data_IF_435852771132
#
_entry.id   IF_435852771132
#
_cell.length_a   1.000
_cell.length_b   1.000
_cell.length_c   1.000
_cell.angle_alpha   90.00
_cell.angle_beta   90.00
_cell.angle_gamma   90.00
#
_symmetry.space_group_name_H-M   'P 1'
#
loop_
_entity.id
_entity.type
_entity.pdbx_description
1 polymer ?
#
# COMPACT_ATOMS: atom_id res chain seq x y z
N UNK A 1 53.85 -13.74 -0.60
CA UNK A 1 54.57 -14.85 0.03
C UNK A 1 53.14 -14.60 1.10
N UNK A 2 53.31 -15.66 2.43
CA UNK A 2 52.91 -15.88 3.51
C UNK A 2 52.58 -14.44 4.15
N UNK A 3 51.55 -14.05 5.48
CA UNK A 3 51.36 -15.23 6.47
C UNK A 3 50.19 -14.94 7.04
N UNK A 4 49.34 -15.99 7.04
CA UNK A 4 48.08 -15.82 8.35
C UNK A 4 48.45 -15.25 9.53
N UNK A 5 47.05 -14.67 10.44
CA UNK A 5 47.74 -14.86 11.94
C UNK A 5 46.17 -14.38 12.21
N UNK A 6 46.05 -15.63 13.04
CA UNK A 6 44.77 -15.49 13.81
C UNK A 6 44.89 -15.41 15.43
N UNK A 7 43.97 -14.75 15.89
CA UNK A 7 44.13 -14.72 17.60
C UNK A 7 42.75 -14.85 17.97
N UNK A 8 42.42 -15.61 18.84
CA UNK A 8 40.68 -15.88 19.96
C UNK A 8 41.64 -15.32 20.96
N UNK A 9 40.31 -14.10 21.55
CA UNK A 9 40.36 -14.17 23.29
C UNK A 9 39.02 -13.66 23.40
N UNK A 10 38.83 -15.25 24.76
CA UNK A 10 37.66 -14.93 25.29
C UNK A 10 37.85 -14.93 26.76
N UNK A 11 36.83 -14.18 27.50
CA UNK A 11 37.04 -14.03 29.14
C UNK A 11 36.21 -12.85 29.16
N UNK A 12 35.35 -12.26 30.52
CA UNK A 12 34.88 -12.98 31.42
C UNK A 12 33.53 -12.42 31.96
N UNK A 13 32.60 -13.73 32.62
CA UNK A 13 31.71 -12.59 33.69
C UNK A 13 32.43 -12.02 34.88
N UNK A 14 31.43 -11.34 35.26
CA UNK A 14 31.52 -10.60 36.47
C UNK A 14 30.19 -10.76 36.73
N UNK A 15 29.47 -11.44 37.97
CA UNK A 15 27.92 -10.80 38.87
C UNK A 15 28.41 -10.41 40.35
N UNK A 16 27.02 -9.43 40.76
CA UNK A 16 27.27 -9.30 41.73
C UNK A 16 25.64 -9.04 42.37
N UNK A 17 25.55 -9.60 43.66
CA UNK A 17 24.23 -9.67 44.17
C UNK A 17 23.91 -9.28 45.46
N UNK A 18 22.62 -9.54 46.03
CA UNK A 18 21.83 -9.38 47.02
C UNK A 18 22.02 -8.27 48.28
N UNK A 19 21.01 -7.90 48.57
CA UNK A 19 20.92 -6.82 49.50
C UNK A 19 19.38 -6.32 49.84
N UNK A 20 18.84 -7.17 50.58
CA UNK A 20 17.22 -6.91 50.96
C UNK A 20 17.05 -6.95 52.30
N UNK A 21 16.43 -5.45 52.82
CA UNK A 21 16.08 -5.58 54.32
C UNK A 21 14.64 -4.46 54.26
N UNK A 22 13.55 -5.11 54.96
CA UNK A 22 12.50 -4.05 55.17
C UNK A 22 11.96 -4.18 56.28
N UNK A 23 11.79 -2.80 56.86
CA UNK A 23 10.45 -2.60 58.29
C UNK A 23 9.81 -2.02 58.12
N UNK A 24 8.31 -1.70 58.63
CA UNK A 24 7.70 -0.49 58.97
C UNK A 24 7.21 -1.27 60.52
N UNK A 25 6.40 -0.34 61.41
CA UNK A 25 5.15 0.55 60.71
C UNK A 25 4.36 1.52 61.05
N UNK A 26 3.22 2.35 60.75
CA UNK A 26 1.90 2.66 61.27
C UNK A 26 2.15 4.37 61.45
N UNK A 27 0.63 5.34 61.38
CA UNK A 27 0.59 6.58 61.47
C UNK A 27 -0.07 7.17 62.35
N UNK A 28 -0.41 8.50 62.64
CA UNK A 28 -1.37 8.96 61.81
C UNK A 28 -1.45 10.53 60.56
N UNK A 29 -2.12 11.13 60.54
CA UNK A 29 -3.30 11.75 60.70
C UNK A 29 -4.16 12.15 59.65
N UNK A 30 -5.70 12.62 59.26
CA UNK A 30 -6.23 12.91 58.54
C UNK A 30 -6.14 15.05 58.60
N UNK A 31 -6.11 15.64 57.69
CA UNK A 31 -7.74 16.84 58.14
C UNK A 31 -9.16 16.83 56.92
N UNK A 32 -9.36 17.39 57.14
CA UNK A 32 -10.79 17.67 56.54
C UNK A 32 -10.88 18.60 54.99
N UNK A 33 -11.96 18.80 53.99
CA UNK A 33 -12.15 19.19 53.04
C UNK A 33 -12.43 20.80 53.21
N UNK A 34 -12.08 21.10 52.33
CA UNK A 34 -12.65 23.04 51.85
C UNK A 34 -13.04 22.76 50.59
N UNK A 35 -14.23 23.32 50.45
CA UNK A 35 -15.29 24.15 49.54
C UNK A 35 -15.32 24.15 48.02
N UNK A 36 -16.06 23.41 47.68
CA UNK A 36 -16.53 23.42 45.77
C UNK A 36 -16.28 25.16 45.12
N UNK A 37 -15.82 24.70 44.34
CA UNK A 37 -14.91 26.17 43.61
C UNK A 37 -14.93 25.98 42.71
N UNK A 38 -15.77 26.73 41.43
CA UNK A 38 -16.71 26.74 40.21
C UNK A 38 -15.61 26.37 39.24
N UNK A 39 -16.36 25.74 37.94
CA UNK A 39 -15.96 25.25 36.93
C UNK A 39 -15.27 26.56 36.13
N UNK A 40 -14.21 26.10 35.46
CA UNK A 40 -13.12 27.47 34.89
C UNK A 40 -13.53 26.47 33.68
N UNK A 41 -13.51 27.89 32.64
CA UNK A 41 -13.44 27.27 31.36
C UNK A 41 -12.36 26.89 30.91
N UNK A 42 -12.32 26.29 29.85
CA UNK A 42 -10.87 25.72 29.58
C UNK A 42 -10.22 26.32 28.91
N UNK A 43 -9.09 25.97 29.40
CA UNK A 43 -7.78 26.97 28.98
C UNK A 43 -7.26 26.12 27.61
N UNK A 44 -7.32 27.74 27.25
CA UNK A 44 -6.81 27.73 25.60
C UNK A 44 -5.09 26.79 25.89
N UNK A 45 -5.29 26.07 24.01
CA UNK A 45 -3.89 24.96 24.06
C UNK A 45 -2.55 26.12 24.22
N UNK A 46 -1.83 25.69 24.86
CA UNK A 46 -0.28 26.01 24.58
C UNK A 46 0.30 25.59 23.44
N UNK A 47 -0.39 25.85 22.50
CA UNK A 47 0.00 25.27 20.97
C UNK A 47 0.76 26.93 19.85
N UNK A 48 0.96 28.05 20.63
CA UNK A 48 1.38 28.92 19.49
C UNK A 48 2.80 28.84 20.26
N UNK A 49 3.99 28.78 19.34
CA UNK A 49 5.49 29.38 19.74
C UNK A 49 5.36 30.97 20.38
N UNK A 50 6.25 31.03 21.06
CA UNK A 50 5.91 32.56 22.30
C UNK A 50 6.21 33.60 21.23
N UNK A 51 6.77 33.51 20.10
CA UNK A 51 6.87 34.86 19.44
C UNK A 51 5.52 34.99 17.98
N UNK A 52 4.71 33.96 17.57
CA UNK A 52 3.32 34.36 17.18
C UNK A 52 2.38 35.26 17.72
N UNK A 53 1.80 36.40 16.50
CA UNK A 53 0.83 37.56 17.21
C UNK A 53 0.15 36.52 17.50
N UNK A 54 -0.95 37.02 18.37
CA UNK A 54 -1.76 36.94 19.20
C UNK A 54 -3.38 37.64 18.39
N UNK A 55 -2.94 39.14 18.18
CA UNK A 55 -3.65 39.97 17.51
C UNK A 55 -2.81 40.77 16.29
N UNK A 56 -3.71 40.28 14.82
CA UNK A 56 -3.10 41.04 14.03
C UNK A 56 -3.90 41.17 12.69
N UNK A 57 -3.72 42.05 11.90
CA UNK A 57 -4.53 41.64 10.53
C UNK A 57 -2.91 41.34 9.58
N UNK A 58 -3.76 40.26 9.11
CA UNK A 58 -2.91 39.21 7.62
C UNK A 58 -3.40 39.34 6.16
N UNK A 59 -2.28 39.09 5.27
CA UNK A 59 -2.99 39.61 4.16
C UNK A 59 -2.05 38.61 3.05
N UNK A 60 -2.38 37.67 1.72
CA UNK A 60 -1.99 37.53 1.28
C UNK A 60 -0.64 38.01 0.44
N UNK A 61 0.25 37.48 -0.26
CA UNK A 61 1.32 38.09 -0.75
C UNK A 61 0.69 38.83 -2.13
N UNK A 62 -0.02 38.32 -2.77
CA UNK A 62 -1.18 39.56 -3.89
C UNK A 62 -1.70 40.63 -3.36
N UNK A 63 -2.19 40.44 -1.94
CA UNK A 63 -3.46 40.98 -1.53
C UNK A 63 -5.12 40.81 -1.36
N UNK A 64 -5.13 39.51 -2.03
CA UNK A 64 -6.61 39.39 -2.73
C UNK A 64 -7.07 38.61 -1.70
N UNK A 65 -6.45 38.47 -0.28
CA UNK A 65 -7.32 37.56 0.53
C UNK A 65 -6.71 37.94 1.66
N UNK A 66 -7.29 38.98 2.95
CA UNK A 66 -6.97 39.09 3.92
C UNK A 66 -8.04 38.96 5.10
N UNK A 67 -8.10 38.51 6.74
CA UNK A 67 -8.35 39.18 7.68
C UNK A 67 -7.81 39.49 9.13
N UNK A 68 -8.43 40.00 10.23
CA UNK A 68 -8.15 40.08 11.05
C UNK A 68 -8.40 38.37 12.30
N UNK A 69 -7.19 38.31 12.65
CA UNK A 69 -7.27 37.03 13.67
C UNK A 69 -7.03 37.48 15.04
N UNK A 70 -7.81 36.64 15.98
CA UNK A 70 -7.96 37.45 17.14
C UNK A 70 -7.74 36.12 18.24
N UNK A 71 -6.58 35.88 18.64
CA UNK A 71 -6.37 34.76 20.12
C UNK A 71 -6.13 35.44 21.18
N UNK A 72 -6.44 36.74 21.39
CA UNK A 72 -6.35 37.54 23.16
C UNK A 72 -7.27 36.94 23.99
N UNK A 73 -8.62 36.57 23.61
CA UNK A 73 -9.55 35.99 24.38
C UNK A 73 -9.75 34.64 24.56
N UNK A 74 -10.78 34.10 25.33
CA UNK A 74 -10.88 32.59 25.59
C UNK A 74 -11.17 31.97 24.22
N UNK A 75 -11.67 32.56 23.45
CA UNK A 75 -11.91 31.90 21.67
C UNK A 75 -10.90 32.46 21.13
N UNK A 76 -10.80 31.46 20.30
CA UNK A 76 -10.31 32.03 18.93
C UNK A 76 -11.09 32.93 17.79
N UNK A 77 -11.09 33.56 17.39
CA UNK A 77 -11.73 34.23 16.35
C UNK A 77 -11.29 34.64 14.93
N UNK A 78 -12.23 34.89 13.99
CA UNK A 78 -11.36 35.51 12.66
C UNK A 78 -12.77 36.62 11.88
N UNK A 79 -11.97 37.42 11.27
CA UNK A 79 -13.23 38.43 10.40
C UNK A 79 -12.37 38.47 9.25
N UNK A 80 -12.92 37.65 8.24
CA UNK A 80 -12.79 38.29 6.95
C UNK A 80 -12.75 39.31 6.28
N UNK A 81 -11.94 39.99 5.60
CA UNK A 81 -12.32 41.53 4.89
C UNK A 81 -12.86 41.67 4.07
N UNK A 82 -13.95 42.64 4.27
CA UNK A 82 -15.49 42.78 3.57
C UNK A 82 -16.59 42.07 3.90
N UNK A 83 -16.10 41.21 5.36
CA UNK A 83 -17.31 40.22 5.83
C UNK A 83 -17.75 40.92 6.68
N UNK A 84 -19.15 41.25 7.36
CA UNK A 84 -19.57 41.03 8.77
C UNK A 84 -19.73 40.08 9.96
N UNK A 85 -19.40 39.29 9.29
CA UNK A 85 -19.19 38.27 10.60
C UNK A 85 -17.82 37.90 11.36
N UNK A 86 -17.92 37.76 12.68
CA UNK A 86 -16.78 37.28 13.43
C UNK A 86 -17.07 35.76 13.65
N UNK A 87 -16.16 34.52 13.34
CA UNK A 87 -16.37 33.13 13.00
C UNK A 87 -15.93 33.01 14.43
N UNK A 88 -16.10 32.21 15.26
CA UNK A 88 -15.19 31.33 16.83
C UNK A 88 -14.67 30.20 15.43
N UNK A 89 -12.98 29.94 16.12
CA UNK A 89 -12.25 28.65 15.75
C UNK A 89 -11.82 27.65 16.91
N UNK A 90 -12.00 26.96 16.34
CA UNK A 90 -11.73 25.48 17.63
C UNK A 90 -10.42 25.11 16.80
N UNK A 91 -8.98 25.12 17.75
CA UNK A 91 -8.14 24.54 17.67
C UNK A 91 -8.12 22.74 17.51
N UNK A 92 -7.72 22.73 16.33
CA UNK A 92 -7.46 20.93 16.30
C UNK A 92 -5.72 20.67 16.29
N UNK A 93 -5.18 19.74 16.94
CA UNK A 93 -3.91 19.42 16.55
C UNK A 93 -3.52 18.69 15.27
N UNK A 94 -2.24 19.02 14.25
CA UNK A 94 -1.73 18.40 13.20
C UNK A 94 -0.29 17.83 13.90
N UNK A 95 -0.40 15.99 14.14
CA UNK A 95 0.75 15.56 14.31
C UNK A 95 1.35 14.69 12.91
N UNK A 96 2.26 14.74 13.22
CA UNK A 96 2.78 13.71 11.74
C UNK A 96 3.99 12.74 12.77
N UNK A 97 3.60 11.43 12.86
CA UNK A 97 4.80 10.83 13.40
C UNK A 97 4.95 10.67 15.25
N UNK A 98 3.57 10.79 15.81
CA UNK A 98 3.81 11.68 17.05
C UNK A 98 4.16 13.23 17.13
N UNK A 99 5.16 14.03 16.79
CA UNK A 99 5.11 15.05 16.63
C UNK A 99 4.22 16.35 16.21
N UNK A 100 4.00 16.90 16.89
CA UNK A 100 3.50 18.33 16.46
C UNK A 100 3.69 19.19 15.53
N UNK A 101 3.10 19.43 14.40
CA UNK A 101 3.61 20.50 13.51
C UNK A 101 2.53 21.78 13.15
N UNK A 102 1.86 21.58 14.13
CA UNK A 102 0.92 23.06 13.70
C UNK A 102 -0.74 22.76 14.50
N UNK A 103 -1.53 23.49 14.21
CA UNK A 103 -2.99 23.35 14.50
C UNK A 103 -4.01 23.87 13.08
N UNK A 104 -4.55 22.98 12.57
CA UNK A 104 -5.97 23.22 12.08
C UNK A 104 -7.04 24.32 13.35
N UNK A 105 -7.71 25.32 12.11
CA UNK A 105 -8.30 25.90 13.65
C UNK A 105 -9.78 26.10 12.26
N UNK A 106 -10.92 25.47 12.64
CA UNK A 106 -12.07 24.60 12.60
C UNK A 106 -13.14 25.35 12.47
N UNK A 107 -13.96 26.07 11.97
CA UNK A 107 -15.06 26.61 11.80
C UNK A 107 -16.20 25.81 12.43
N UNK A 108 -17.27 26.24 13.02
CA UNK A 108 -18.29 25.23 13.57
C UNK A 108 -18.97 24.74 12.59
N UNK A 109 -18.76 24.57 11.51
CA UNK A 109 -19.52 24.13 10.10
C UNK A 109 -18.41 23.15 9.40
N UNK A 110 -17.55 23.05 10.25
CA UNK A 110 -16.57 21.99 10.46
C UNK A 110 -15.25 21.57 9.42
N UNK A 111 -14.89 22.91 8.84
CA UNK A 111 -13.95 23.22 7.59
C UNK A 111 -13.14 24.07 8.43
N UNK A 112 -11.59 24.17 7.98
CA UNK A 112 -10.36 24.68 8.35
C UNK A 112 -10.42 26.01 7.61
N UNK A 113 -10.44 27.02 8.20
CA UNK A 113 -10.37 28.19 7.94
C UNK A 113 -8.85 28.81 8.01
N UNK A 114 -7.94 28.79 9.06
CA UNK A 114 -6.62 28.40 8.92
C UNK A 114 -6.01 27.56 9.15
N UNK A 115 -4.96 27.34 9.13
CA UNK A 115 -3.94 26.66 9.92
C UNK A 115 -2.41 27.19 9.88
N UNK A 116 -1.82 27.25 11.58
CA UNK A 116 -1.40 27.53 12.16
C UNK A 116 0.60 26.76 12.33
N UNK A 117 1.32 26.79 11.68
CA UNK A 117 2.74 25.73 11.72
C UNK A 117 3.03 26.14 13.48
N UNK A 118 3.91 25.61 13.52
CA UNK A 118 5.00 25.32 15.29
C UNK A 118 6.08 26.39 14.62
N UNK A 119 6.59 26.31 13.20
CA UNK A 119 6.81 27.78 12.89
C UNK A 119 7.13 29.19 12.81
N UNK A 120 5.77 28.98 12.68
CA UNK A 120 5.40 30.08 12.69
C UNK A 120 4.50 30.67 11.86
N UNK A 121 4.33 30.21 10.37
CA UNK A 121 3.86 29.67 9.14
C UNK A 121 2.27 30.22 9.74
N UNK A 122 1.46 31.03 8.96
CA UNK A 122 -0.28 30.80 8.77
C UNK A 122 -0.70 30.52 7.18
N UNK A 123 -1.46 29.36 6.95
CA UNK A 123 -2.00 29.35 6.00
C UNK A 123 -3.63 29.42 6.61
N UNK A 124 -4.39 30.00 5.08
CA UNK A 124 -5.38 30.43 5.04
C UNK A 124 -6.54 29.28 3.85
N UNK A 125 -7.49 29.22 4.03
CA UNK A 125 -8.14 27.80 2.96
C UNK A 125 -9.18 28.89 2.74
N UNK A 126 -9.16 28.53 1.35
CA UNK A 126 -10.55 29.01 0.45
C UNK A 126 -10.84 27.33 -0.47
N UNK A 127 -12.12 26.86 -0.06
CA UNK A 127 -12.62 25.70 -0.47
C UNK A 127 -11.61 24.51 -0.36
N UNK A 128 -10.23 24.31 -1.58
CA UNK A 128 -9.19 23.48 -1.69
C UNK A 128 -7.93 24.35 -1.96
N UNK A 129 -8.13 25.47 -1.80
CA UNK A 129 -6.98 26.40 -2.40
C UNK A 129 -6.11 26.82 -0.71
N UNK A 130 -5.17 26.98 -1.07
CA UNK A 130 -4.21 27.31 0.47
C UNK A 130 -3.47 28.82 0.13
N UNK A 131 -3.42 29.83 0.86
CA UNK A 131 -2.77 31.04 0.85
C UNK A 131 -2.02 31.12 1.76
N UNK A 132 -0.35 31.10 1.85
CA UNK A 132 0.38 31.87 3.03
C UNK A 132 0.12 32.85 3.03
N UNK A 133 -0.25 33.32 4.39
CA UNK A 133 -0.54 34.65 5.03
C UNK A 133 0.67 35.59 5.97
N UNK A 134 0.66 36.63 5.39
CA UNK A 134 1.86 37.62 6.48
C UNK A 134 1.11 38.31 7.00
N UNK A 135 1.71 38.70 8.47
CA UNK A 135 1.18 39.79 9.43
C UNK A 135 1.67 41.24 8.66
N UNK A 136 0.23 42.18 7.51
CA UNK A 136 0.75 43.17 7.57
C UNK A 136 0.39 44.48 8.12
N UNK A 137 -0.59 44.18 9.65
CA UNK A 137 -0.19 45.47 10.74
C UNK A 137 -0.58 45.32 11.75
N UNK A 138 -0.76 46.00 12.91
CA UNK A 138 -2.19 45.32 14.41
C UNK A 138 -3.36 45.89 13.70
N UNK A 139 -4.62 45.00 14.70
CA UNK A 139 -5.37 45.00 14.54
C UNK A 139 -6.32 45.49 15.35
N UNK A 140 -7.31 45.65 15.75
CA UNK A 140 -8.16 45.84 16.85
C UNK A 140 -8.69 44.64 17.04
N UNK A 141 -8.83 44.36 18.61
CA UNK A 141 -9.49 42.76 19.08
C UNK A 141 -11.19 42.83 18.29
N UNK A 142 -11.30 41.91 18.15
CA UNK A 142 -12.85 41.43 17.60
C UNK A 142 -13.86 41.12 18.62
N UNK A 143 -15.03 41.48 18.00
CA UNK A 143 -16.38 41.57 19.25
C UNK A 143 -16.81 40.25 19.79
N UNK A 144 -17.83 39.93 19.82
CA UNK A 144 -18.10 38.62 20.39
C UNK A 144 -18.60 37.81 19.02
N UNK A 145 -18.23 36.32 18.93
CA UNK A 145 -18.16 35.76 17.18
C UNK A 145 -20.20 36.15 16.96
N UNK A 146 -19.97 36.29 16.03
CA UNK A 146 -21.42 35.96 15.34
C UNK A 146 -21.76 34.25 14.36
N UNK A 147 -20.96 33.82 14.55
CA UNK A 147 -20.87 32.22 14.14
C UNK A 147 -20.26 31.46 15.09
N UNK A 148 -20.75 31.02 16.05
CA UNK A 148 -19.96 30.10 17.28
C UNK A 148 -20.89 28.79 17.49
N UNK A 149 -19.92 27.87 17.94
CA UNK A 149 -19.97 26.49 18.05
C UNK A 149 -19.12 25.54 17.82
N UNK A 150 -19.07 24.09 18.33
CA UNK A 150 -18.22 23.26 18.04
C UNK A 150 -18.51 23.17 16.90
N UNK A 151 -17.28 22.53 16.14
CA UNK A 151 -16.69 21.81 14.73
C UNK A 151 -17.94 20.99 14.81
N UNK A 152 -18.79 20.92 13.53
CA UNK A 152 -19.40 19.17 12.87
C UNK A 152 -18.58 19.19 11.48
N UNK A 153 -17.35 17.91 11.89
CA UNK A 153 -17.12 17.58 11.07
C UNK A 153 -17.86 15.89 10.48
N UNK A 154 -18.74 16.67 9.29
CA UNK A 154 -18.98 15.59 8.11
C UNK A 154 -17.89 13.98 8.22
N UNK A 155 -18.64 13.08 8.77
CA UNK A 155 -17.41 11.75 8.23
C UNK A 155 -16.99 12.14 6.82
N UNK A 156 -15.79 11.61 6.61
CA UNK A 156 -15.34 11.82 5.13
C UNK A 156 -16.69 10.70 4.21
N UNK A 157 -16.86 11.16 3.14
CA UNK A 157 -17.78 10.03 2.39
C UNK A 157 -17.00 8.45 2.09
N UNK A 158 -15.61 8.51 2.64
CA UNK A 158 -14.98 6.72 2.56
C UNK A 158 -15.23 6.34 3.69
N UNK A 159 -15.44 7.05 5.21
CA UNK A 159 -15.42 6.54 6.25
C UNK A 159 -16.69 5.77 6.44
N UNK A 160 -17.55 6.54 6.03
CA UNK A 160 -19.39 6.08 5.74
C UNK A 160 -19.54 5.22 4.18
N UNK A 161 -18.78 5.07 3.97
CA UNK A 161 -18.80 4.08 3.32
C UNK A 161 -18.19 2.37 3.33
N UNK A 162 -16.88 2.77 4.07
CA UNK A 162 -16.17 1.77 4.86
C UNK A 162 -17.26 1.10 5.64
N UNK A 163 -18.15 2.25 6.72
CA UNK A 163 -19.02 1.32 7.69
C UNK A 163 -20.32 0.63 6.92
N UNK A 164 -20.02 1.16 5.91
CA UNK A 164 -21.37 0.29 5.32
C UNK A 164 -21.07 -1.24 4.70
N UNK A 165 -19.76 -1.26 4.26
CA UNK A 165 -19.21 -2.43 4.03
C UNK A 165 -18.55 -3.42 4.69
N UNK A 166 -18.21 -2.79 6.37
CA UNK A 166 -17.63 -3.45 7.33
C UNK A 166 -18.38 -4.74 7.93
N UNK A 167 -19.89 -4.53 7.90
CA UNK A 167 -20.90 -5.26 8.73
C UNK A 167 -20.94 -6.35 7.61
N UNK A 168 -20.58 -6.77 6.32
CA UNK A 168 -20.58 -7.54 5.39
C UNK A 168 -19.32 -8.29 4.98
N UNK A 169 -18.33 -7.70 5.30
CA UNK A 169 -17.43 -8.12 5.43
C UNK A 169 -16.84 -9.51 6.05
N UNK A 170 -16.13 -10.32 5.29
CA UNK A 170 -15.84 -12.01 5.22
C UNK A 170 -14.89 -11.90 7.53
N UNK A 171 -14.07 -11.24 7.48
CA UNK A 171 -13.60 -11.08 8.67
C UNK A 171 -14.19 -10.40 9.42
N UNK A 172 -15.62 -10.02 9.60
CA UNK A 172 -16.76 -9.37 10.74
C UNK A 172 -17.58 -10.37 10.84
N UNK A 173 -18.19 -10.62 9.53
CA UNK A 173 -19.26 -12.02 9.89
C UNK A 173 -18.68 -13.21 10.13
N UNK A 174 -17.34 -13.41 10.29
CA UNK A 174 -16.89 -14.74 10.41
C UNK A 174 -15.28 -14.20 10.60
N UNK A 175 -15.07 -14.04 12.22
CA UNK A 175 -13.99 -13.85 12.69
C UNK A 175 -12.49 -14.74 12.84
N UNK A 176 -13.04 -16.16 12.31
CA UNK A 176 -11.89 -17.19 12.20
C UNK A 176 -11.41 -17.22 11.16
N UNK A 177 -11.77 -16.30 10.16
CA UNK A 177 -10.90 -16.28 8.73
C UNK A 177 -9.84 -15.09 8.64
N UNK A 178 -8.44 -15.58 8.61
CA UNK A 178 -7.44 -14.50 8.73
C UNK A 178 -7.56 -13.57 7.28
N UNK A 179 -6.23 -12.54 7.14
CA UNK A 179 -6.04 -11.83 6.02
C UNK A 179 -5.66 -12.75 4.52
N UNK A 180 -4.86 -13.57 5.17
CA UNK A 180 -3.99 -14.67 4.11
C UNK A 180 -5.09 -15.79 3.75
N UNK A 181 -6.30 -16.48 4.29
CA UNK A 181 -7.08 -17.20 4.22
C UNK A 181 -7.53 -16.58 2.77
N UNK A 182 -7.67 -15.22 2.87
CA UNK A 182 -8.25 -14.78 1.33
C UNK A 182 -7.54 -14.96 0.05
N UNK A 183 -6.08 -15.59 -0.06
CA UNK A 183 -5.41 -16.16 -0.91
C UNK A 183 -5.48 -17.84 -0.86
N UNK A 184 -6.19 -18.03 0.03
CA UNK A 184 -5.83 -19.61 0.20
C UNK A 184 -7.28 -20.03 -0.66
N UNK A 185 -7.49 -21.08 -2.13
CA UNK A 185 -8.70 -21.66 -2.72
C UNK A 185 -9.32 -21.92 -1.64
N UNK A 186 -9.05 -22.87 -1.08
CA UNK A 186 -10.22 -23.73 0.29
C UNK A 186 -10.98 -22.98 0.54
N UNK A 187 -9.96 -21.96 1.83
CA UNK A 187 -10.85 -21.33 2.54
C UNK A 187 -11.75 -20.01 1.68
N UNK A 188 -11.66 -19.48 0.23
CA UNK A 188 -12.47 -18.99 -0.46
C UNK A 188 -13.98 -19.57 -0.28
N UNK A 189 -13.46 -20.95 -0.81
CA UNK A 189 -14.38 -21.90 -1.13
C UNK A 189 -15.28 -22.16 0.36
N UNK A 190 -14.88 -22.12 1.38
CA UNK A 190 -15.46 -22.11 2.39
C UNK A 190 -16.43 -20.89 2.83
N UNK A 191 -15.72 -20.12 2.47
CA UNK A 191 -16.54 -18.72 2.90
C UNK A 191 -17.74 -18.45 2.02
N UNK A 192 -17.26 -18.89 0.56
CA UNK A 192 -18.43 -19.14 -0.28
C UNK A 192 -19.40 -19.87 0.01
N UNK A 193 -19.77 -20.97 0.41
CA UNK A 193 -20.17 -21.93 1.29
C UNK A 193 -21.41 -21.45 2.37
N UNK A 194 -20.53 -20.25 3.18
CA UNK A 194 -21.07 -19.80 4.41
C UNK A 194 -21.77 -18.51 4.09
N UNK A 195 -21.34 -17.81 3.64
CA UNK A 195 -21.68 -16.51 3.43
C UNK A 195 -23.38 -16.66 2.51
N UNK A 196 -23.87 -15.38 3.46
CA UNK A 196 -25.46 -15.34 2.79
C UNK A 196 -25.87 -13.64 1.88
N UNK A 197 -26.38 -13.71 1.04
CA UNK A 197 -27.01 -12.89 0.18
C UNK A 197 -26.55 -12.19 0.14
N UNK A 198 -26.33 -11.26 1.10
CA UNK A 198 -25.76 -9.55 1.60
C UNK A 198 -25.04 -9.88 1.29
N UNK A 199 -23.60 -10.89 1.62
CA UNK A 199 -22.38 -10.89 1.64
C UNK A 199 -21.78 -10.50 0.35
N UNK A 200 -22.51 -10.39 -0.80
CA UNK A 200 -22.16 -10.26 -2.07
C UNK A 200 -22.36 -9.08 -2.84
N UNK A 201 -21.16 -8.47 -3.63
CA UNK A 201 -20.96 -7.48 -4.02
C UNK A 201 -20.60 -7.62 -5.43
N UNK A 202 -20.54 -6.82 -5.95
CA UNK A 202 -20.02 -6.43 -7.51
C UNK A 202 -18.90 -5.40 -7.90
N UNK A 203 -17.77 -5.56 -8.19
CA UNK A 203 -16.70 -4.12 -8.33
C UNK A 203 -17.26 -3.64 -10.04
N UNK A 204 -17.79 -2.10 -10.30
CA UNK A 204 -17.99 -1.41 -11.26
C UNK A 204 -16.63 -0.12 -11.20
N UNK A 205 -16.46 -0.38 -12.34
CA UNK A 205 -15.25 0.88 -13.34
C UNK A 205 -15.83 1.91 -13.61
N UNK A 206 -15.43 3.19 -12.33
CA UNK A 206 -16.33 4.07 -12.40
C UNK A 206 -15.28 5.30 -13.18
N UNK A 207 -14.04 5.03 -13.17
CA UNK A 207 -13.06 6.07 -13.77
C UNK A 207 -12.55 5.08 -14.74
N UNK A 208 -12.41 4.96 -16.19
CA UNK A 208 -11.10 4.39 -17.07
C UNK A 208 -9.94 5.16 -16.29
N UNK A 209 -9.63 6.11 -16.44
CA UNK A 209 -8.32 6.88 -15.62
C UNK A 209 -8.20 6.35 -14.84
N UNK A 210 -8.87 6.71 -13.66
CA UNK A 210 -8.59 6.20 -11.82
C UNK A 210 -7.92 4.95 -11.58
N UNK A 211 -7.74 5.11 -9.83
CA UNK A 211 -7.31 3.83 -9.91
C UNK A 211 -7.64 2.87 -10.01
N UNK A 212 -7.17 1.43 -10.57
CA UNK A 212 -7.80 0.28 -10.98
C UNK A 212 -7.19 -0.98 -10.21
N UNK A 213 -8.16 -1.44 -10.02
CA UNK A 213 -7.93 -2.73 -8.95
C UNK A 213 -6.97 -3.17 -9.26
N UNK A 214 -5.73 -3.31 -8.17
CA UNK A 214 -4.46 -4.40 -7.78
C UNK A 214 -4.63 -5.46 -7.81
N UNK A 215 -4.69 -6.65 -8.56
CA UNK A 215 -3.94 -8.22 -8.29
C UNK A 215 -3.13 -7.99 -7.19
N UNK A 216 -3.71 -8.54 -5.94
CA UNK A 216 -2.82 -8.67 -4.59
C UNK A 216 -2.73 -9.89 -4.43
N UNK A 217 -1.85 -11.19 -4.40
CA UNK A 217 -1.63 -12.42 -4.04
C UNK A 217 -1.57 -12.56 -2.64
N UNK A 218 -0.64 -12.02 -1.91
CA UNK A 218 -1.08 -12.57 -0.36
C UNK A 218 -1.36 -10.95 -0.01
N UNK A 219 -1.58 -10.79 1.52
CA UNK A 219 -1.33 -9.51 2.15
C UNK A 219 0.09 -8.88 1.85
N UNK A 220 0.06 -7.44 2.62
CA UNK A 220 1.70 -6.68 1.84
C UNK A 220 2.42 -6.96 3.20
N UNK A 221 2.36 -7.66 4.00
CA UNK A 221 3.33 -8.13 5.29
C UNK A 221 3.98 -9.40 4.56
N UNK A 222 3.65 -9.98 3.89
CA UNK A 222 4.32 -11.50 3.15
C UNK A 222 4.65 -10.76 2.23
N UNK A 223 6.00 -10.94 1.90
CA UNK A 223 6.97 -11.12 -0.08
C UNK A 223 7.12 -12.23 -0.08
N UNK A 224 7.48 -12.61 -1.34
CA UNK A 224 7.83 -13.99 -2.10
C UNK A 224 9.18 -13.78 -1.91
N UNK A 225 9.71 -14.75 -3.09
CA UNK A 225 11.24 -14.97 -3.18
C UNK A 225 11.71 -13.57 -4.15
N UNK A 226 11.97 -12.88 -3.94
CA UNK A 226 12.50 -11.38 -4.78
C UNK A 226 14.03 -11.48 -5.62
N UNK A 227 13.94 -11.56 -6.71
CA UNK A 227 15.52 -11.90 -7.18
C UNK A 227 15.64 -10.43 -7.77
N UNK A 228 15.15 -9.42 -7.21
CA UNK A 228 16.19 -8.42 -7.18
C UNK A 228 15.39 -7.52 -8.83
N UNK A 229 14.99 -7.96 -9.77
CA UNK A 229 13.92 -7.67 -10.98
C UNK A 229 12.71 -7.53 -10.84
N UNK A 230 12.35 -6.24 -10.41
CA UNK A 230 10.73 -5.69 -10.19
C UNK A 230 10.22 -5.92 -11.64
N UNK A 231 9.15 -5.98 -11.57
CA UNK A 231 8.21 -6.31 -12.90
C UNK A 231 8.17 -5.31 -13.91
N UNK A 232 8.75 -6.80 -14.80
CA UNK A 232 8.74 -5.71 -16.32
C UNK A 232 7.96 -6.35 -17.74
N UNK A 233 7.49 -5.66 -17.68
CA UNK A 233 6.27 -5.98 -19.31
C UNK A 233 7.63 -5.99 -20.51
N UNK A 234 7.18 -7.20 -21.06
CA UNK A 234 7.29 -7.86 -22.08
C UNK A 234 7.59 -6.92 -22.91
N UNK A 235 8.22 -6.47 -23.96
CA UNK A 235 8.28 -5.89 -25.56
C UNK A 235 7.10 -6.83 -26.58
N UNK A 236 7.00 -7.92 -26.28
CA UNK A 236 6.27 -9.12 -26.70
C UNK A 236 4.78 -8.76 -26.24
N UNK A 237 4.02 -7.97 -27.43
CA UNK A 237 2.53 -8.10 -27.57
C UNK A 237 1.81 -9.14 -27.32
N UNK A 238 0.50 -9.78 -26.52
CA UNK A 238 -0.06 -10.14 -25.97
C UNK A 238 -1.55 -10.42 -27.47
N UNK A 239 -1.25 -11.62 -27.84
CA UNK A 239 -1.98 -12.24 -28.93
C UNK A 239 -2.54 -13.33 -28.43
N UNK A 240 -3.96 -13.41 -28.18
CA UNK A 240 -4.54 -14.49 -27.23
C UNK A 240 -5.01 -15.70 -28.16
N UNK A 241 -5.23 -15.27 -29.47
CA UNK A 241 -5.61 -16.11 -30.66
C UNK A 241 -4.66 -16.85 -30.81
N UNK A 242 -3.00 -16.38 -30.83
CA UNK A 242 -1.89 -17.08 -30.97
C UNK A 242 -1.36 -17.58 -29.95
N UNK A 243 -1.75 -17.06 -28.82
CA UNK A 243 -0.85 -18.09 -27.37
C UNK A 243 -0.42 -19.36 -27.48
N UNK A 244 0.15 -19.66 -26.92
CA UNK A 244 1.17 -20.68 -26.48
C UNK A 244 1.74 -20.86 -25.24
N UNK A 245 2.13 -22.00 -24.66
CA UNK A 245 2.88 -22.13 -23.40
C UNK A 245 2.19 -20.83 -22.14
N UNK A 246 2.66 -20.40 -21.84
CA UNK A 246 2.62 -19.29 -20.80
C UNK A 246 1.92 -17.68 -21.25
N UNK A 247 2.40 -17.90 -22.53
CA UNK A 247 1.54 -16.68 -22.94
C UNK A 247 0.03 -16.69 -23.85
N UNK A 248 -0.53 -18.02 -23.49
CA UNK A 248 -2.07 -18.39 -23.27
C UNK A 248 -2.47 -17.48 -22.00
N UNK A 249 -2.14 -17.50 -20.61
CA UNK A 249 -2.01 -16.47 -19.73
C UNK A 249 -1.15 -14.86 -19.99
N UNK A 250 -0.79 -14.45 -21.01
CA UNK A 250 -0.14 -13.25 -20.98
C UNK A 250 1.37 -13.03 -20.09
N UNK A 251 1.81 -14.47 -20.09
CA UNK A 251 3.45 -14.34 -19.22
C UNK A 251 4.41 -15.15 -20.69
N UNK A 252 5.67 -14.83 -20.43
CA UNK A 252 6.46 -15.26 -20.88
C UNK A 252 7.87 -15.26 -20.11
N UNK A 253 8.63 -16.71 -19.85
CA UNK A 253 9.71 -16.62 -19.00
C UNK A 253 10.84 -15.75 -19.92
N UNK A 254 11.80 -15.27 -18.99
CA UNK A 254 13.32 -14.64 -19.61
C UNK A 254 14.61 -15.37 -18.20
N UNK A 255 15.20 -15.70 -18.97
CA UNK A 255 16.81 -15.70 -18.14
C UNK A 255 17.01 -14.23 -18.32
N UNK A 256 17.26 -14.00 -16.84
CA UNK A 256 18.31 -12.88 -16.48
C UNK A 256 19.81 -13.95 -16.43
N UNK A 257 20.34 -13.03 -17.29
CA UNK A 257 22.06 -13.38 -17.18
C UNK A 257 23.15 -12.08 -17.83
N UNK A 258 24.09 -12.08 -16.29
CA UNK A 258 25.05 -10.94 -16.35
C UNK A 258 25.99 -11.37 -16.06
N UNK A 259 27.15 -10.67 -16.93
CA UNK A 259 28.71 -10.98 -16.68
C UNK A 259 28.81 -10.23 -15.72
N UNK A 260 28.84 -11.31 -14.08
CA UNK A 260 29.25 -10.70 -12.38
C UNK A 260 27.84 -9.88 -11.87
N UNK A 261 27.09 -10.77 -12.18
CA UNK A 261 25.45 -10.23 -11.57
C UNK A 261 25.47 -11.00 -10.15
N UNK A 262 24.68 -10.71 -9.24
CA UNK A 262 24.74 -11.33 -7.94
C UNK A 262 24.00 -12.29 -7.89
N UNK A 263 23.38 -13.13 -9.45
CA UNK A 263 22.46 -14.30 -9.29
C UNK A 263 22.22 -13.68 -10.92
N UNK A 264 22.27 -15.17 -11.59
CA UNK A 264 21.43 -15.28 -13.03
C UNK A 264 20.23 -16.43 -13.17
N UNK A 265 18.69 -15.60 -12.69
CA UNK A 265 17.92 -15.80 -12.39
C UNK A 265 16.48 -16.05 -13.74
N UNK A 266 15.59 -17.07 -13.92
CA UNK A 266 14.56 -16.95 -14.63
C UNK A 266 13.58 -15.69 -14.01
N UNK A 267 13.05 -15.20 -14.70
CA UNK A 267 11.77 -14.03 -14.37
C UNK A 267 10.65 -14.11 -15.10
N UNK A 268 9.37 -13.88 -14.71
CA UNK A 268 8.18 -14.25 -15.17
C UNK A 268 8.17 -12.41 -16.06
N UNK A 269 7.61 -12.59 -16.89
CA UNK A 269 7.43 -10.67 -17.75
C UNK A 269 5.58 -10.99 -18.00
N UNK A 270 5.13 -9.78 -17.65
CA UNK A 270 3.84 -10.10 -18.26
C UNK A 270 3.78 -9.39 -19.94
N UNK A 271 2.85 -10.16 -20.80
CA UNK A 271 3.34 -9.37 -22.15
C UNK A 271 2.45 -8.09 -22.17
N UNK A 272 2.73 -7.26 -23.27
CA UNK A 272 2.41 -6.37 -23.60
C UNK A 272 0.97 -5.92 -23.45
N UNK A 273 0.08 -5.12 -23.21
CA UNK A 273 -1.78 -5.44 -23.51
C UNK A 273 -2.34 -6.90 -22.99
N UNK A 274 -1.40 -7.58 -22.16
CA UNK A 274 -2.50 -8.48 -21.12
C UNK A 274 -3.25 -7.68 -20.13
N UNK A 275 -4.86 -8.38 -20.20
CA UNK A 275 -5.47 -7.30 -19.08
C UNK A 275 -5.13 -7.14 -17.86
N UNK A 276 -4.77 -6.03 -17.31
CA UNK A 276 -4.18 -5.34 -16.09
C UNK A 276 -5.25 -5.22 -14.81
N UNK A 277 -6.61 -5.41 -15.64
CA UNK A 277 -8.12 -4.72 -14.55
C UNK A 277 -9.23 -5.53 -14.89
N UNK A 278 -9.59 -5.94 -13.39
CA UNK A 278 -10.68 -6.16 -12.62
C UNK A 278 -11.82 -5.87 -14.05
N UNK A 279 -12.52 -6.84 -14.47
CA UNK A 279 -13.29 -5.89 -15.35
C UNK A 279 -15.12 -5.76 -14.45
N UNK A 280 -15.47 -4.56 -15.05
CA UNK A 280 -17.03 -4.08 -14.59
C UNK A 280 -18.23 -5.27 -14.72
N UNK A 281 -18.42 -5.12 -13.15
CA UNK A 281 -19.87 -5.78 -12.66
C UNK A 281 -19.01 -7.30 -12.53
N UNK A 282 -17.61 -7.61 -12.03
CA UNK A 282 -17.29 -8.75 -11.97
C UNK A 282 -17.74 -9.14 -10.37
N UNK A 283 -18.60 -10.07 -9.96
CA UNK A 283 -18.97 -10.51 -8.63
C UNK A 283 -17.86 -10.82 -7.62
N UNK A 284 -18.12 -10.59 -6.47
CA UNK A 284 -17.39 -10.89 -5.39
C UNK A 284 -17.67 -10.76 -3.98
N UNK A 285 -17.32 -10.49 -2.85
CA UNK A 285 -17.46 -10.70 -1.16
C UNK A 285 -15.95 -10.00 -1.02
N UNK A 286 -16.53 -8.98 -0.02
CA UNK A 286 -15.18 -8.26 0.77
C UNK A 286 -14.94 -8.81 1.34
N UNK A 287 -13.75 -8.86 1.40
CA UNK A 287 -13.16 -10.17 2.84
C UNK A 287 -13.00 -8.94 3.83
N UNK A 288 -12.08 -7.81 3.58
CA UNK A 288 -11.73 -7.09 4.51
C UNK A 288 -11.54 -5.41 4.25
N UNK A 289 -11.91 -4.63 5.22
CA UNK A 289 -12.03 -2.92 4.86
C UNK A 289 -11.11 -1.93 5.43
N UNK A 290 -9.81 -1.51 5.05
CA UNK A 290 -9.11 -0.59 5.76
C UNK A 290 -9.21 0.33 5.35
N UNK A 291 -9.12 1.62 5.87
CA UNK A 291 -9.18 3.11 6.24
C UNK A 291 -9.48 3.89 4.69
N UNK A 292 -9.35 3.09 3.62
CA UNK A 292 -8.91 3.78 1.95
C UNK A 292 -9.30 2.81 0.89
N UNK A 293 -9.26 1.59 1.61
CA UNK A 293 -9.61 0.32 0.57
C UNK A 293 -10.27 -0.79 0.74
N UNK A 294 -10.37 -1.46 -0.03
CA UNK A 294 -11.05 -3.16 0.67
C UNK A 294 -10.09 -3.94 -0.53
N UNK A 295 -10.10 -4.96 0.36
CA UNK A 295 -9.75 -6.50 0.00
C UNK A 295 -11.13 -7.18 -0.65
N UNK A 296 -11.25 -7.02 -1.59
CA UNK A 296 -12.31 -7.28 -2.68
C UNK A 296 -11.54 -9.02 -3.20
N UNK A 297 -12.44 -10.05 -3.49
CA UNK A 297 -12.33 -11.08 -3.32
C UNK A 297 -13.38 -11.83 -4.23
N UNK A 298 -13.39 -11.88 -5.72
CA UNK A 298 -13.64 -12.19 -6.81
C UNK A 298 -14.55 -14.00 -6.80
N UNK A 299 -15.84 -14.02 -7.50
CA UNK A 299 -16.18 -15.31 -6.79
C UNK A 299 -15.91 -16.45 -7.41
N UNK A 300 -14.63 -15.90 -8.20
CA UNK A 300 -13.56 -17.42 -8.87
C UNK A 300 -12.17 -17.19 -7.79
N UNK A 301 -12.21 -16.77 -6.65
CA UNK A 301 -11.38 -16.85 -5.81
C UNK A 301 -9.54 -15.62 -6.14
N UNK A 302 -9.93 -14.63 -7.05
CA UNK A 302 -8.84 -13.96 -7.22
C UNK A 302 -9.13 -12.74 -6.03
N UNK A 303 -8.00 -12.15 -5.84
CA UNK A 303 -7.25 -10.98 -4.51
C UNK A 303 -7.03 -10.01 -5.03
N UNK A 304 -8.26 -8.95 -4.81
CA UNK A 304 -7.83 -7.48 -5.06
C UNK A 304 -8.08 -6.43 -4.77
N UNK A 305 -7.24 -5.47 -3.94
CA UNK A 305 -7.05 -4.14 -3.49
C UNK A 305 -8.03 -3.62 -4.22
N UNK A 306 -9.30 -2.65 -4.18
CA UNK A 306 -9.96 -1.72 -4.11
C UNK A 306 -10.11 -0.50 -3.72
N UNK A 307 -9.94 0.38 -4.27
CA UNK A 307 -9.44 1.83 -3.95
C UNK A 307 -10.87 2.47 -3.31
N UNK A 308 -11.19 2.47 -2.26
CA UNK A 308 -12.50 3.34 -1.75
C UNK A 308 -11.77 4.77 -1.47
N UNK A 309 -10.93 5.55 -1.13
CA UNK A 309 -10.66 7.01 -0.70
C UNK A 309 -12.15 8.07 -1.61
N UNK A 310 -12.01 9.23 -1.28
CA UNK A 310 -12.71 10.25 -1.46
C UNK A 310 -12.86 10.59 -2.94
N UNK A 311 -11.28 10.42 -3.62
CA UNK A 311 -11.17 10.77 -5.09
C UNK A 311 -11.91 9.20 -5.92
N UNK A 312 -11.76 8.67 -5.29
CA UNK A 312 -12.76 7.49 -6.25
C UNK A 312 -14.26 7.49 -6.14
N UNK A 313 -14.52 7.53 -4.96
CA UNK A 313 -16.16 7.71 -4.38
C UNK A 313 -16.86 9.25 -4.95
N UNK A 314 -16.11 10.24 -5.11
CA UNK A 314 -16.27 11.52 -6.02
C UNK A 314 -17.12 10.74 -7.75
N UNK A 315 -16.26 9.82 -8.39
CA UNK A 315 -16.61 9.27 -9.28
C UNK A 315 -17.83 8.08 -9.16
N UNK A 316 -18.19 8.25 -7.87
CA UNK A 316 -19.24 7.28 -7.32
C UNK A 316 -18.42 6.10 -6.69
N UNK A 317 -19.26 4.57 -5.78
CA UNK A 317 -18.83 4.06 -5.20
C UNK A 317 -18.55 3.23 -6.43
N UNK A 318 -17.27 2.19 -6.10
CA UNK A 318 -16.71 0.94 -6.94
C UNK A 318 -16.75 -0.21 -6.47
N UNK A 319 -17.37 -0.71 -5.80
CA UNK A 319 -18.30 -1.81 -5.02
C UNK A 319 -19.64 -1.30 -5.18
N UNK A 320 -20.62 -1.92 -5.55
CA UNK A 320 -22.15 -2.14 -5.36
C UNK A 320 -22.66 -3.25 -4.51
N UNK A 321 -23.80 -3.55 -4.01
CA UNK A 321 -24.43 -4.48 -3.00
C UNK A 321 -24.79 -5.09 -4.07
N UNK A 322 -25.03 -6.37 -4.00
CA UNK A 322 -25.10 -7.66 -4.89
C UNK A 322 -24.26 -8.13 -5.84
N UNK A 323 -24.30 -9.20 -6.22
CA UNK A 323 -23.76 -9.86 -7.75
C UNK A 323 -24.01 -9.22 -8.75
N UNK A 324 -25.12 -8.93 -9.20
CA UNK A 324 -25.89 -8.14 -9.58
C UNK A 324 -26.58 -9.69 -11.08
N UNK A 325 -27.16 -9.56 -11.91
CA UNK A 325 -27.26 -10.52 -12.98
C UNK A 325 -26.60 -11.69 -13.72
N UNK A 326 -26.48 -12.48 -13.31
CA UNK A 326 -25.31 -13.68 -13.87
C UNK A 326 -24.95 -13.51 -15.39
N UNK A 327 -26.30 -13.05 -15.90
CA UNK A 327 -26.28 -12.48 -17.63
C UNK A 327 -24.92 -11.39 -17.88
N UNK A 328 -24.76 -10.41 -16.76
CA UNK A 328 -23.68 -9.47 -17.20
C UNK A 328 -22.17 -9.61 -16.22
N UNK A 329 -22.27 -11.09 -15.75
CA UNK A 329 -20.89 -11.08 -14.95
C UNK A 329 -20.00 -11.28 -16.40
N UNK A 330 -18.62 -10.57 -16.22
CA UNK A 330 -17.54 -11.31 -16.84
C UNK A 330 -17.00 -13.04 -16.62
N UNK A 331 -16.09 -13.57 -17.75
CA UNK A 331 -15.33 -14.65 -17.74
C UNK A 331 -14.63 -15.14 -16.24
N UNK A 332 -15.06 -16.24 -15.58
CA UNK A 332 -13.73 -16.38 -14.65
C UNK A 332 -12.22 -16.57 -14.88
N UNK A 333 -11.72 -16.23 -14.29
CA UNK A 333 -10.17 -15.98 -14.95
C UNK A 333 -9.56 -14.71 -15.42
N UNK A 334 -9.88 -14.09 -14.43
CA UNK A 334 -9.49 -12.25 -15.22
C UNK A 334 -8.04 -12.25 -14.75
N UNK A 335 -7.49 -12.93 -13.93
CA UNK A 335 -6.22 -12.87 -13.99
C UNK A 335 -5.61 -13.84 -13.72
N UNK A 336 -4.64 -15.16 -14.23
CA UNK A 336 -4.32 -15.69 -13.79
C UNK A 336 -2.85 -16.37 -14.00
N UNK A 337 -1.71 -15.17 -14.44
CA UNK A 337 -0.39 -15.07 -14.33
C UNK A 337 -0.17 -14.85 -13.27
N UNK A 338 0.75 -16.56 -12.75
CA UNK A 338 1.56 -16.31 -11.52
C UNK A 338 3.03 -16.83 -11.65
N UNK A 339 4.11 -15.97 -11.00
CA UNK A 339 5.31 -16.66 -11.13
C UNK A 339 5.96 -17.24 -9.83
N UNK A 340 7.16 -17.32 -9.89
CA UNK A 340 7.90 -18.01 -8.07
C UNK A 340 7.91 -17.21 -7.39
N UNK A 341 7.60 -15.44 -7.43
CA UNK A 341 7.54 -14.64 -6.82
C UNK A 341 6.15 -14.81 -5.83
N UNK A 342 5.08 -14.98 -6.53
CA UNK A 342 3.58 -14.89 -5.96
C UNK A 342 3.24 -16.24 -5.26
N UNK A 343 4.14 -17.12 -6.02
CA UNK A 343 3.76 -18.70 -5.22
C UNK A 343 4.58 -19.32 -4.25
N UNK A 344 6.00 -18.51 -4.37
CA UNK A 344 6.37 -18.45 -2.89
C UNK A 344 5.77 -17.18 -1.70
N UNK A 345 5.39 -16.60 -2.33
CA UNK A 345 4.22 -15.63 -1.17
C UNK A 345 3.08 -16.34 -0.82
N UNK A 346 2.26 -16.96 -1.60
CA UNK A 346 1.11 -18.00 -1.61
C UNK A 346 1.80 -19.39 -0.62
N UNK A 347 2.65 -19.67 -1.23
CA UNK A 347 2.87 -20.87 0.04
C UNK A 347 3.56 -20.52 1.94
N UNK A 348 3.96 -18.99 1.57
CA UNK A 348 4.63 -18.74 3.31
C UNK A 348 3.11 -18.50 3.73
N UNK A 349 1.84 -17.85 2.63
CA UNK A 349 0.57 -17.95 3.42
C UNK A 349 -0.27 -19.15 3.18
N UNK A 350 0.37 -20.55 3.41
CA UNK A 350 -0.79 -21.76 3.71
C UNK A 350 -1.24 -22.02 2.37
N UNK A 351 -1.52 -20.95 0.87
CA UNK A 351 -2.35 -21.20 -0.18
C UNK A 351 -1.96 -22.29 -1.15
N UNK A 352 -0.91 -22.54 -1.16
CA UNK A 352 0.00 -23.82 -1.90
C UNK A 352 0.96 -24.53 -1.36
N UNK A 353 1.57 -25.89 -1.51
CA UNK A 353 2.29 -26.24 -1.42
C UNK A 353 4.20 -25.73 -1.10
N UNK A 354 4.78 -25.82 -0.35
CA UNK A 354 6.08 -25.59 0.31
C UNK A 354 6.76 -26.36 -1.26
N UNK A 355 6.54 -27.30 -1.41
CA UNK A 355 7.17 -28.39 -2.47
C UNK A 355 7.41 -27.72 -3.72
N UNK A 356 6.11 -27.00 -4.21
CA UNK A 356 5.94 -26.52 -5.58
C UNK A 356 7.16 -25.28 -5.63
N UNK A 357 7.37 -24.23 -4.79
CA UNK A 357 8.17 -23.30 -4.48
C UNK A 357 10.02 -24.23 -4.58
N UNK A 358 10.34 -25.27 -3.79
CA UNK A 358 11.35 -25.90 -3.81
C UNK A 358 11.46 -26.46 -5.09
N UNK A 359 10.64 -27.15 -6.37
CA UNK A 359 10.94 -27.51 -7.37
C UNK A 359 10.64 -26.37 -8.20
N UNK A 360 10.26 -25.22 -8.18
CA UNK A 360 10.60 -24.05 -9.09
C UNK A 360 12.36 -23.89 -8.29
N UNK A 361 12.12 -23.30 -7.30
CA UNK A 361 13.82 -22.75 -7.21
C UNK A 361 14.71 -23.45 -7.17
N UNK A 362 14.69 -25.00 -7.60
CA UNK A 362 15.69 -26.12 -8.15
C UNK A 362 16.03 -25.69 -9.73
N UNK A 363 14.96 -25.46 -10.18
CA UNK A 363 14.64 -25.26 -12.05
C UNK A 363 15.48 -23.47 -12.11
N UNK A 364 15.46 -22.53 -11.49
CA UNK A 364 16.18 -21.48 -11.62
C UNK A 364 17.69 -21.76 -10.59
N UNK A 365 18.19 -22.51 -10.20
CA UNK A 365 19.36 -22.82 -10.02
C UNK A 365 19.74 -23.51 -10.71
N UNK A 366 19.52 -24.67 -11.57
CA UNK A 366 19.81 -25.20 -12.97
C UNK A 366 20.15 -23.89 -13.95
N UNK A 367 19.61 -23.29 -14.26
CA UNK A 367 19.59 -21.78 -14.85
C UNK A 367 20.89 -21.49 -14.48
N UNK A 368 20.84 -21.16 -13.57
CA UNK A 368 22.09 -19.76 -12.89
C UNK A 368 23.45 -21.16 -12.67
N UNK A 369 23.29 -22.53 -12.72
CA UNK A 369 24.80 -23.12 -12.67
C UNK A 369 25.07 -23.41 -13.95
N UNK A 370 23.88 -23.79 -14.92
CA UNK A 370 24.14 -22.83 -16.34
C UNK A 370 24.76 -22.24 -17.05
N UNK A 371 24.14 -20.86 -16.41
CA UNK A 371 24.70 -19.50 -17.18
C UNK A 371 26.21 -19.68 -16.55
N UNK A 372 26.20 -19.44 -15.26
CA UNK A 372 27.27 -18.94 -14.60
C UNK A 372 28.60 -20.07 -15.54
N UNK A 373 28.18 -21.33 -15.84
CA UNK A 373 29.43 -22.35 -17.03
C UNK A 373 29.81 -21.51 -18.14
N UNK A 374 29.02 -20.87 -18.91
CA UNK A 374 28.64 -20.46 -19.99
C UNK A 374 29.59 -19.41 -19.84
N UNK A 375 29.08 -18.14 -18.25
CA UNK A 375 29.85 -17.27 -18.49
C UNK A 375 32.03 -16.91 -17.93
N UNK A 376 31.63 -18.02 -17.24
CA UNK A 376 33.32 -18.79 -17.16
C UNK A 376 33.66 -18.97 -18.24
N UNK A 377 33.68 -19.54 -19.21
CA UNK A 377 33.97 -19.69 -20.78
C UNK A 377 34.05 -18.32 -21.57
N UNK A 378 33.40 -16.97 -21.09
CA UNK A 378 33.18 -16.35 -21.85
C UNK A 378 34.93 -14.82 -21.04
N UNK A 379 34.92 -15.53 -19.47
CA UNK A 379 35.87 -15.17 -18.81
C UNK A 379 37.23 -14.53 -20.03
N UNK A 380 38.14 -15.31 -20.29
CA UNK A 380 39.48 -14.99 -21.34
C UNK A 380 39.29 -14.43 -21.92
N UNK A 381 38.25 -13.99 -23.14
CA UNK A 381 37.70 -13.21 -23.89
C UNK A 381 37.97 -11.65 -23.20
N UNK A 382 36.79 -11.72 -22.33
CA UNK A 382 36.68 -10.40 -21.73
C UNK A 382 37.84 -9.74 -20.86
N UNK A 383 39.07 -10.74 -20.39
CA UNK A 383 40.17 -10.44 -19.49
C UNK A 383 41.38 -9.84 -20.61
N UNK A 384 40.95 -10.50 -22.03
CA UNK A 384 41.81 -10.29 -23.30
C UNK A 384 41.48 -8.31 -23.58
N UNK A 385 40.36 -8.13 -23.83
CA UNK A 385 39.81 -7.05 -23.92
C UNK A 385 39.79 -5.71 -22.97
N UNK A 386 40.11 -6.26 -21.17
CA UNK A 386 40.46 -5.25 -20.55
C UNK A 386 42.00 -5.01 -20.74
N UNK A 387 43.09 -5.74 -21.24
CA UNK A 387 44.32 -5.81 -21.26
C UNK A 387 45.13 -5.34 -22.47
N UNK A 388 44.12 -5.64 -23.35
CA UNK A 388 44.61 -5.13 -25.13
C UNK A 388 44.06 -3.83 -24.80
N UNK A 389 45.67 -2.73 -24.83
CA UNK A 389 45.39 -1.45 -25.79
C UNK A 389 44.86 -0.88 -26.54
N UNK A 390 43.89 -0.08 -26.61
CA UNK A 390 42.78 0.53 -27.27
C UNK A 390 42.05 1.81 -26.38
N UNK A 391 41.58 2.42 -27.53
CA UNK A 391 40.77 3.83 -27.06
C UNK A 391 39.66 3.19 -26.75
N UNK A 392 39.13 4.00 -25.65
CA UNK A 392 38.06 3.42 -24.32
C UNK A 392 36.60 2.92 -25.42
N UNK A 393 36.69 4.26 -26.25
CA UNK A 393 35.02 3.55 -26.36
C UNK A 393 34.97 2.31 -27.99
N UNK A 394 36.33 2.21 -28.21
CA UNK A 394 36.79 1.03 -28.96
C UNK A 394 36.36 -0.11 -27.93
N UNK A 395 37.04 0.12 -26.69
CA UNK A 395 36.67 -1.09 -25.73
C UNK A 395 35.38 -1.43 -25.16
N UNK A 396 34.63 -0.11 -24.86
CA UNK A 396 33.04 -0.33 -24.94
C UNK A 396 32.33 -1.12 -25.74
N UNK A 397 32.90 -0.82 -26.97
CA UNK A 397 31.10 -1.21 -28.21
C UNK A 397 32.20 -2.99 -28.07
N UNK A 398 33.41 -3.08 -28.34
CA UNK A 398 33.58 -4.66 -28.03
C UNK A 398 33.16 -4.99 -26.73
N UNK A 399 33.08 -5.03 -25.92
CA UNK A 399 33.03 -5.33 -24.41
C UNK A 399 31.09 -5.62 -24.67
N UNK A 400 30.33 -4.52 -25.34
CA UNK A 400 29.05 -4.70 -25.30
C UNK A 400 28.83 -5.78 -26.96
N UNK A 401 29.39 -6.01 -27.99
CA UNK A 401 29.35 -7.18 -28.48
C UNK A 401 29.52 -8.53 -28.09
N UNK A 402 30.72 -8.44 -26.70
CA UNK A 402 30.81 -9.80 -26.45
C UNK A 402 29.82 -9.93 -25.11
N UNK A 403 29.10 -9.17 -24.84
CA UNK A 403 27.81 -9.70 -23.42
C UNK A 403 26.75 -9.90 -24.76
N UNK A 404 26.69 -9.08 -25.49
CA UNK A 404 25.46 -9.82 -26.45
C UNK A 404 25.64 -11.37 -27.28
N UNK A 405 26.91 -11.80 -27.74
CA UNK A 405 27.08 -12.78 -28.27
C UNK A 405 27.05 -13.87 -26.44
N UNK A 406 27.91 -13.28 -25.36
CA UNK A 406 27.68 -14.39 -24.64
C UNK A 406 26.25 -14.68 -23.70
N UNK A 407 25.59 -14.13 -24.01
CA UNK A 407 24.17 -14.11 -23.24
C UNK A 407 22.94 -14.45 -24.35
N UNK A 408 23.39 -14.51 -25.71
CA UNK A 408 22.84 -15.40 -26.88
C UNK A 408 23.16 -16.72 -26.76
N UNK A 409 24.47 -16.85 -26.29
CA UNK A 409 25.24 -18.52 -25.65
C UNK A 409 23.93 -19.07 -24.95
N UNK A 410 24.05 -18.25 -23.26
CA UNK A 410 23.17 -18.52 -22.77
C UNK A 410 21.94 -18.59 -22.99
N UNK A 411 21.38 -17.99 -23.46
CA UNK A 411 19.53 -18.18 -23.73
C UNK A 411 19.89 -19.51 -24.47
N UNK A 412 20.32 -19.75 -25.63
CA UNK A 412 20.96 -20.64 -26.42
C UNK A 412 21.19 -22.02 -25.80
N UNK A 413 22.79 -22.01 -25.09
CA UNK A 413 22.77 -23.40 -24.46
C UNK A 413 22.08 -23.74 -22.97
N UNK A 414 20.96 -23.15 -22.48
CA UNK A 414 20.52 -22.89 -20.99
C UNK A 414 18.98 -23.13 -21.09
N UNK A 415 18.72 -23.02 -22.70
CA UNK A 415 17.05 -23.06 -22.92
C UNK A 415 16.46 -24.19 -22.44
N UNK A 416 17.13 -25.47 -21.97
CA UNK A 416 16.00 -26.50 -20.99
C UNK A 416 15.54 -25.93 -19.90
N UNK A 417 16.50 -25.18 -19.17
CA UNK A 417 15.51 -24.75 -17.57
C UNK A 417 14.99 -23.85 -17.67
N UNK A 418 14.94 -23.10 -18.55
CA UNK A 418 13.46 -21.98 -18.72
C UNK A 418 12.65 -23.13 -19.27
N UNK A 419 12.64 -24.04 -20.45
CA UNK A 419 11.49 -24.70 -20.42
C UNK A 419 10.86 -25.77 -20.01
N UNK A 420 11.50 -26.01 -18.55
CA UNK A 420 11.17 -26.88 -17.79
C UNK A 420 10.38 -26.49 -16.62
N UNK A 421 10.61 -25.20 -16.52
CA UNK A 421 9.99 -23.85 -15.56
C UNK A 421 9.09 -23.51 -15.77
N UNK A 422 8.77 -22.74 -17.57
CA UNK A 422 7.70 -22.90 -18.27
C UNK A 422 6.15 -23.74 -18.06
N UNK A 423 6.80 -25.20 -18.11
CA UNK A 423 6.40 -26.64 -18.01
C UNK A 423 5.71 -26.86 -16.64
N UNK A 424 6.28 -26.50 -15.50
CA UNK A 424 6.33 -26.40 -13.63
C UNK A 424 5.33 -25.10 -13.90
N UNK A 425 5.76 -23.78 -14.31
CA UNK A 425 4.42 -22.91 -13.89
C UNK A 425 3.22 -23.24 -14.45
N UNK A 426 3.37 -23.49 -15.78
CA UNK A 426 2.00 -24.19 -16.52
C UNK A 426 1.03 -25.35 -15.73
N UNK A 427 1.84 -26.27 -15.63
CA UNK A 427 1.50 -26.86 -14.60
C UNK A 427 0.02 -26.51 -13.35
N UNK A 428 0.94 -25.83 -12.85
CA UNK A 428 0.59 -25.25 -11.58
C UNK A 428 -0.29 -24.26 -11.77
N UNK A 429 -0.73 -23.18 -12.89
CA UNK A 429 -1.61 -22.13 -13.26
C UNK A 429 -2.72 -22.93 -14.02
N UNK A 430 -2.40 -23.79 -15.09
CA UNK A 430 -3.78 -25.15 -15.13
C UNK A 430 -4.25 -25.10 -14.38
N UNK A 431 -3.79 -26.19 -13.08
CA UNK A 431 -4.38 -26.66 -11.98
C UNK A 431 -5.03 -25.41 -10.68
N UNK A 432 -4.71 -24.48 -10.50
CA UNK A 432 -5.27 -23.56 -9.98
C UNK A 432 -6.28 -22.52 -10.64
N UNK A 433 -5.86 -22.48 -12.37
CA UNK A 433 -7.30 -22.31 -12.72
C UNK A 433 -8.63 -23.43 -12.98
N UNK A 434 -8.34 -24.35 -12.57
CA UNK A 434 -9.63 -25.31 -12.51
C UNK A 434 -9.80 -25.73 -11.23
N UNK A 435 -9.28 -25.60 -10.01
CA UNK A 435 -9.77 -25.08 -8.99
C UNK A 435 -10.74 -23.73 -8.86
N UNK A 436 -10.18 -22.41 -9.38
CA UNK A 436 -10.62 -21.19 -9.37
C UNK A 436 -12.20 -21.78 -10.12
N UNK A 437 -12.06 -21.78 -11.16
CA UNK A 437 -13.64 -22.17 -11.79
C UNK A 437 -14.26 -23.24 -11.34
N UNK A 438 -14.20 -24.21 -10.49
CA UNK A 438 -14.80 -25.01 -9.70
C UNK A 438 -15.19 -24.22 -8.82
N UNK A 439 -14.79 -23.25 -7.88
CA UNK A 439 -15.44 -22.33 -7.10
C UNK A 439 -16.81 -21.03 -7.85
N UNK A 440 -15.99 -20.84 -8.90
CA UNK A 440 -16.88 -19.67 -9.91
C UNK A 440 -18.08 -20.35 -9.88
N UNK A 441 -18.18 -21.53 -10.39
CA UNK A 441 -19.36 -22.44 -10.77
C UNK A 441 -20.33 -23.06 -9.56
N UNK A 442 -19.47 -23.11 -8.39
CA UNK A 442 -20.38 -23.48 -6.79
C UNK A 442 -21.18 -21.97 -6.61
N UNK A 443 -20.27 -21.01 -6.80
CA UNK A 443 -20.58 -19.90 -6.51
C UNK A 443 -21.73 -19.35 -6.95
N UNK A 444 -21.63 -19.19 -8.46
CA UNK A 444 -22.99 -18.77 -9.45
C UNK A 444 -24.26 -19.27 -9.09
N UNK A 445 -24.28 -20.80 -8.14
CA UNK A 445 -25.67 -21.42 -7.97
C UNK A 445 -25.94 -20.66 -6.41
N UNK A 446 -25.18 -20.22 -6.03
CA UNK A 446 -25.32 -19.81 -4.93
C UNK A 446 -25.72 -17.87 -4.78
N UNK A 447 -24.72 -17.36 -5.61
CA UNK A 447 -25.38 -15.71 -5.56
C UNK A 447 -26.37 -15.47 -6.73
N UNK A 448 -26.50 -16.45 -7.81
CA UNK A 448 -27.85 -16.27 -8.80
C UNK A 448 -28.84 -17.19 -8.19
N UNK A 449 -29.08 -17.32 -7.23
CA UNK A 449 -30.35 -18.46 -6.61
C UNK A 449 -31.15 -17.10 -6.28
N UNK A 450 -31.95 -15.97 -7.54
CA UNK A 450 -32.72 -15.21 -6.83
C UNK A 450 -32.73 -14.38 -8.31
#
# INVERSE_FOLDING_TARGET
>A
MRTIHSTIATLALVAFGCGSAAVGPTPPAHPAPPAASSEGAPELPKGAAPGQLKLAHFASGNGMHGFVLDRTGAVVKIQIDGQKDIIELTPREDRHAGGLRGHYFDAPDGKAVIYIATSGGIRYFVGRDEFDMLPIRGALALGAPTIAGQPKHEKPAYEVFGEKLGPISVRKKFPQFTAEDASNLAKVAEVMDKADPSMFVRYVQRDPNGWLPRVVWVPSNISGIGYGGGSRESSLTWDKDKATGLAKFGGVLKGYSAYNSQGNHIFLQSMKGYPPNLATNTPGIVWEVDSTSVVFVTLDGGRYTVDISSSALEKGAPIEMGAGPQTQWPPALQHALTGIEEISALAKAGAVPQKVVEELSAQDDEWNACAQKVWKGAKPEFDKLHVTDMHYGTREGKVGQAVEKWEEKVRKDCKAAIDKQEKSLLAFIEQRNKERIAIFDKAKVKAGGK
#
